data_IF_995949765506
#
_entry.id   IF_995949765506
#
_cell.length_a   1.000
_cell.length_b   1.000
_cell.length_c   1.000
_cell.angle_alpha   90.00
_cell.angle_beta   90.00
_cell.angle_gamma   90.00
#
_symmetry.space_group_name_H-M   'P 1'
#
loop_
_entity.id
_entity.type
_entity.pdbx_description
1 polymer ?
#
# COMPACT_ATOMS: atom_id res chain seq x y z
N UNK A 1 4.23 4.12 -9.69
CA UNK A 1 3.00 4.26 -9.13
C UNK A 1 1.89 5.30 -10.54
N UNK A 2 2.74 6.28 -10.85
CA UNK A 2 1.49 7.31 -11.06
C UNK A 2 1.25 7.21 -12.62
N UNK A 3 2.22 6.54 -13.13
CA UNK A 3 2.14 5.68 -14.97
C UNK A 3 1.40 5.14 -14.91
N UNK A 4 1.40 3.89 -13.67
CA UNK A 4 0.99 2.84 -13.79
C UNK A 4 -0.54 2.98 -13.46
N UNK A 5 -1.22 3.76 -12.50
CA UNK A 5 -2.51 4.52 -12.66
C UNK A 5 -3.04 4.76 -14.19
N UNK A 6 -2.42 5.31 -14.43
CA UNK A 6 -2.68 6.31 -15.73
C UNK A 6 -2.85 4.91 -17.08
N UNK A 7 -2.08 4.23 -16.80
CA UNK A 7 -2.20 3.37 -18.02
C UNK A 7 -2.78 2.25 -18.07
N UNK A 8 -3.16 1.59 -16.64
CA UNK A 8 -4.12 0.63 -15.85
C UNK A 8 -6.30 1.65 -15.70
N UNK A 9 -5.78 2.96 -15.53
CA UNK A 9 -7.19 3.69 -15.69
C UNK A 9 -8.18 3.60 -14.20
N UNK A 10 -7.01 3.05 -13.29
CA UNK A 10 -7.27 3.33 -12.26
C UNK A 10 -7.40 4.00 -11.19
N UNK A 11 -8.51 4.20 -10.76
CA UNK A 11 -8.53 5.86 -9.87
C UNK A 11 -8.23 5.53 -8.74
N UNK A 12 -7.39 6.51 -8.30
CA UNK A 12 -7.20 6.68 -6.76
C UNK A 12 -7.93 6.12 -5.60
N UNK A 13 -9.15 6.38 -5.55
CA UNK A 13 -9.66 6.04 -4.50
C UNK A 13 -10.59 4.62 -4.51
N UNK A 14 -9.80 3.62 -5.31
CA UNK A 14 -10.16 2.62 -5.59
C UNK A 14 -8.84 2.05 -5.57
N UNK A 15 -7.66 2.38 -5.18
CA UNK A 15 -6.28 1.99 -5.80
C UNK A 15 -5.28 2.21 -3.95
N UNK A 16 -4.68 0.70 -3.85
CA UNK A 16 -3.67 0.51 -2.97
C UNK A 16 -2.76 -0.03 -3.35
N UNK A 17 -1.19 0.95 -2.88
CA UNK A 17 -0.09 0.44 -3.02
C UNK A 17 0.18 -0.42 -1.72
N UNK A 18 1.05 -1.65 -1.52
CA UNK A 18 1.78 -2.85 -1.11
C UNK A 18 3.06 -2.87 -1.19
N UNK A 19 3.84 -2.28 -0.11
CA UNK A 19 5.15 -2.44 -0.10
C UNK A 19 5.84 -2.53 1.42
N UNK A 20 7.09 -3.12 1.39
CA UNK A 20 7.83 -3.18 2.70
C UNK A 20 8.96 -1.96 3.44
N UNK A 21 9.10 -0.91 2.48
CA UNK A 21 9.84 0.15 2.68
C UNK A 21 9.82 1.32 2.75
N UNK A 22 10.06 1.86 3.13
CA UNK A 22 9.84 3.50 3.48
C UNK A 22 9.74 4.18 1.86
N UNK A 23 10.63 3.88 1.35
CA UNK A 23 10.20 4.25 0.06
C UNK A 23 8.89 3.64 -1.41
N UNK A 24 8.35 2.67 -0.51
CA UNK A 24 6.87 2.26 -1.16
C UNK A 24 5.55 3.20 -0.27
N UNK A 25 5.95 3.68 1.22
CA UNK A 25 4.99 4.33 1.81
C UNK A 25 4.92 5.84 1.00
N UNK A 26 6.13 6.47 0.36
CA UNK A 26 5.97 8.03 0.34
C UNK A 26 5.84 7.79 -1.33
N UNK A 27 5.78 6.83 -2.09
CA UNK A 27 5.79 6.56 -3.12
C UNK A 27 4.02 6.85 -3.39
N UNK A 28 3.40 6.29 -2.45
CA UNK A 28 1.72 5.34 -2.06
C UNK A 28 1.06 6.91 -2.17
N UNK A 29 1.66 8.01 -0.77
CA UNK A 29 1.07 9.14 -0.20
C UNK A 29 1.21 10.45 -1.06
N UNK A 30 2.23 10.64 -1.87
CA UNK A 30 2.83 11.58 -2.83
C UNK A 30 1.87 10.76 -4.38
N UNK A 31 1.31 9.73 -4.32
CA UNK A 31 0.48 9.88 -5.54
C UNK A 31 -0.71 10.06 -5.33
N UNK A 32 -0.81 9.75 -3.57
CA UNK A 32 -2.26 10.22 -3.04
C UNK A 32 -2.86 8.74 -3.11
N UNK A 33 -2.55 7.76 -2.95
CA UNK A 33 -3.44 6.44 -2.56
C UNK A 33 -3.07 5.83 -1.40
N UNK A 34 -3.98 5.35 -0.90
CA UNK A 34 -3.29 4.17 0.38
C UNK A 34 -2.37 3.45 0.38
N UNK A 35 -1.68 3.06 1.69
CA UNK A 35 -0.63 2.36 1.72
C UNK A 35 -0.84 1.45 2.94
N UNK A 36 -0.74 0.14 2.33
CA UNK A 36 -0.61 -1.16 2.97
C UNK A 36 1.23 -1.94 3.57
N UNK A 37 1.63 -1.83 4.72
CA UNK A 37 2.53 -2.01 5.17
C UNK A 37 2.89 -3.80 5.02
N UNK A 38 3.07 -4.35 4.10
CA UNK A 38 3.82 -6.00 4.01
C UNK A 38 4.95 -6.09 5.41
N UNK A 39 4.72 -6.06 6.19
CA UNK A 39 5.52 -6.04 8.38
C UNK A 39 6.08 -7.39 7.84
N UNK A 40 5.61 -8.94 7.20
CA UNK A 40 6.88 -9.64 7.03
C UNK A 40 8.16 -9.47 6.12
N UNK A 41 8.14 -8.44 5.49
CA UNK A 41 9.32 -7.88 4.25
C UNK A 41 10.30 -7.18 5.05
N UNK A 42 9.15 -6.41 6.37
CA UNK A 42 9.95 -4.67 6.65
C UNK A 42 11.19 -4.76 7.76
N UNK A 43 11.81 -4.18 7.88
CA UNK A 43 13.01 -4.28 8.52
C UNK A 43 12.80 -2.67 9.54
N UNK A 44 11.46 -1.82 9.14
CA UNK A 44 11.66 -0.66 9.51
C UNK A 44 10.58 -0.25 10.36
N UNK A 45 9.44 -1.45 10.71
CA UNK A 45 7.99 -1.04 11.03
C UNK A 45 7.76 0.51 11.77
N UNK A 46 8.20 0.58 12.52
CA UNK A 46 8.19 1.98 13.61
C UNK A 46 8.59 2.96 12.89
N UNK A 47 9.32 3.40 11.82
CA UNK A 47 9.50 4.18 10.55
C UNK A 47 8.48 4.46 9.82
N UNK A 48 7.98 3.63 9.48
CA UNK A 48 7.12 3.60 8.31
C UNK A 48 5.42 4.10 8.90
N UNK A 49 5.08 5.12 8.14
CA UNK A 49 3.45 5.31 8.31
C UNK A 49 2.59 4.68 7.41
N UNK A 50 1.49 3.64 7.79
CA UNK A 50 1.01 3.15 6.51
C UNK A 50 -0.42 3.24 7.40
N UNK A 51 -1.31 3.03 5.84
CA UNK A 51 -2.79 3.16 6.43
C UNK A 51 -3.44 1.65 6.77
N UNK A 52 -2.66 0.89 6.40
CA UNK A 52 -2.89 -0.67 6.45
C UNK A 52 -1.64 -0.88 7.01
N UNK A 53 -1.83 -2.26 8.03
CA UNK A 53 -0.54 -2.91 8.48
C UNK A 53 -0.95 -4.68 8.13
N UNK A 54 -0.33 -5.23 7.05
CA UNK A 54 -0.36 -6.43 6.90
C UNK A 54 0.63 -7.84 7.80
N UNK A 55 0.13 -8.79 8.56
CA UNK A 55 1.23 -9.07 9.46
C UNK A 55 1.38 -11.18 8.33
N UNK A 56 0.98 -10.98 7.84
CA UNK A 56 0.76 -12.00 6.88
C UNK A 56 0.71 -11.61 5.05
N UNK A 57 0.98 -12.34 4.46
CA UNK A 57 0.63 -12.20 2.86
C UNK A 57 -1.31 -12.82 2.58
N UNK A 58 -1.76 -13.36 3.64
CA UNK A 58 -3.01 -13.98 3.41
C UNK A 58 -3.84 -12.57 3.85
N UNK A 59 -3.34 -11.53 4.86
CA UNK A 59 -4.58 -10.41 5.02
C UNK A 59 -4.35 -9.46 3.91
N UNK A 60 -3.75 -9.51 3.08
CA UNK A 60 -4.41 -8.85 1.64
C UNK A 60 -6.01 -9.10 1.44
N UNK A 61 -6.02 -10.45 1.43
CA UNK A 61 -7.74 -10.43 1.73
C UNK A 61 -8.63 -9.74 2.79
N UNK A 62 -8.29 -9.15 3.45
CA UNK A 62 -9.33 -8.25 4.22
C UNK A 62 -9.27 -7.06 3.47
N UNK A 63 -8.63 -6.43 2.41
CA UNK A 63 -8.65 -5.39 2.19
C UNK A 63 -9.87 -5.36 0.89
N UNK A 64 -10.62 -6.45 0.66
CA UNK A 64 -11.82 -7.01 -0.46
C UNK A 64 -12.71 -6.87 0.46
N UNK A 65 -12.93 -7.33 1.82
CA UNK A 65 -14.38 -7.41 2.71
C UNK A 65 -15.33 -6.77 2.91
N UNK A 66 -14.54 -5.24 2.80
CA UNK A 66 -15.37 -4.15 3.24
C UNK A 66 -15.86 -2.78 1.89
N UNK A 67 -16.25 -3.25 0.48
CA UNK A 67 -17.01 -2.56 -0.47
C UNK A 67 -18.71 -3.16 -0.58
#
# INVERSE_FOLDING_TARGET
ILEYLKRSNAKKPESIYIGDTLYDEQCAHSAGIDFALAVWGTHNREEIKADYFLEAPLEILELFRSR
#
